data_IF_042896308419
#
_entry.id   IF_042896308419
#
_cell.length_a   1.000
_cell.length_b   1.000
_cell.length_c   1.000
_cell.angle_alpha   90.00
_cell.angle_beta   90.00
_cell.angle_gamma   90.00
#
_symmetry.space_group_name_H-M   'P 1'
#
loop_
_entity.id
_entity.type
_entity.pdbx_description
1 polymer ?
#
# COMPACT_ATOMS: atom_id res chain seq x y z
N UNK A 1 -2.72 -7.75 18.43
CA UNK A 1 -2.92 -6.59 18.47
C UNK A 1 -3.78 -6.01 17.51
N UNK A 2 -4.45 -4.99 17.66
CA UNK A 2 -5.06 -4.55 16.40
C UNK A 2 -4.24 -4.06 14.91
N UNK A 3 -5.28 -4.80 14.24
CA UNK A 3 -4.73 -4.21 12.61
C UNK A 3 -4.82 -2.56 12.35
N UNK A 4 -3.25 -2.55 11.76
CA UNK A 4 -3.62 -1.14 11.45
C UNK A 4 -4.43 -0.73 10.17
N UNK A 5 -4.77 -2.00 9.27
CA UNK A 5 -5.18 -1.45 8.00
C UNK A 5 -6.21 -0.37 7.76
N UNK A 6 -7.18 -0.29 8.89
CA UNK A 6 -8.21 0.68 9.02
C UNK A 6 -7.81 2.10 9.05
N UNK A 7 -6.64 2.47 9.48
CA UNK A 7 -5.87 3.98 9.60
C UNK A 7 -5.39 3.95 7.53
N UNK A 8 -5.74 3.33 7.06
CA UNK A 8 -4.86 3.85 5.53
C UNK A 8 -6.12 4.33 4.65
N UNK A 9 -6.12 4.93 4.04
CA UNK A 9 -6.97 5.63 2.84
C UNK A 9 -6.84 4.38 1.86
N UNK A 10 -8.34 4.92 0.99
CA UNK A 10 -8.70 4.11 0.24
C UNK A 10 -7.62 3.76 -1.04
N UNK A 11 -6.96 4.22 -1.26
CA UNK A 11 -6.07 4.43 -1.81
C UNK A 11 -4.40 3.22 -1.97
N UNK A 12 -4.31 3.53 -0.22
CA UNK A 12 -2.86 2.91 0.53
C UNK A 12 -3.62 1.34 0.81
N UNK A 13 -4.81 1.28 0.97
CA UNK A 13 -5.27 -0.02 0.82
C UNK A 13 -5.07 -0.54 -0.08
N UNK A 14 -5.89 0.04 -1.25
CA UNK A 14 -5.95 -0.77 -2.38
C UNK A 14 -4.34 -1.50 -2.60
N UNK A 15 -3.68 -0.23 -2.54
CA UNK A 15 -2.14 -0.91 -2.79
C UNK A 15 -2.04 -1.70 -2.71
N UNK A 16 -2.00 -1.75 -1.10
CA UNK A 16 -1.49 -2.83 -0.22
C UNK A 16 -2.03 -4.27 -0.63
N UNK A 17 -3.07 -4.41 -1.16
CA UNK A 17 -3.64 -5.60 -1.29
C UNK A 17 -3.16 -5.88 -2.82
N UNK A 18 -3.32 -5.45 -3.47
CA UNK A 18 -2.67 -5.50 -4.93
C UNK A 18 -1.44 -5.78 -4.69
N UNK A 19 -0.35 -4.93 -3.47
CA UNK A 19 0.97 -5.12 -3.92
C UNK A 19 0.92 -7.14 -3.32
N UNK A 20 0.22 -7.80 -2.72
CA UNK A 20 0.10 -9.52 -2.30
C UNK A 20 0.35 -10.26 -3.48
N UNK A 21 0.09 -9.77 -4.99
CA UNK A 21 -0.10 -10.58 -5.49
C UNK A 21 0.60 -10.11 -7.07
N UNK A 22 1.05 -8.82 -7.50
CA UNK A 22 0.86 -7.99 -8.13
C UNK A 22 2.12 -7.31 -7.62
N UNK A 23 3.78 -6.64 -8.90
CA UNK A 23 4.41 -6.05 -9.05
C UNK A 23 3.80 -4.45 -8.72
N UNK A 24 5.16 -3.81 -8.04
CA UNK A 24 4.82 -2.29 -8.42
C UNK A 24 4.02 -1.66 -9.41
N UNK A 25 4.95 -2.47 -10.79
CA UNK A 25 4.77 -1.75 -11.94
C UNK A 25 3.40 -2.56 -12.58
N UNK A 26 2.81 -3.65 -12.09
CA UNK A 26 1.58 -4.14 -12.51
C UNK A 26 0.70 -2.95 -11.52
N UNK A 27 0.69 -2.83 -10.40
CA UNK A 27 -0.28 -1.97 -9.89
C UNK A 27 -0.05 -0.51 -10.06
N UNK A 28 0.84 0.26 -10.69
CA UNK A 28 0.98 1.57 -11.15
C UNK A 28 0.35 1.43 -12.52
N UNK A 29 -0.24 0.33 -13.25
CA UNK A 29 -0.72 0.43 -14.38
C UNK A 29 -1.62 -0.01 -14.18
N UNK A 30 -2.39 -0.76 -13.43
CA UNK A 30 -4.09 -0.77 -13.20
C UNK A 30 -4.13 0.41 -12.73
N UNK A 31 -3.60 1.16 -11.44
CA UNK A 31 -4.09 1.96 -11.22
C UNK A 31 -4.14 3.48 -12.09
N UNK A 32 -3.02 3.46 -12.98
CA UNK A 32 -2.70 4.78 -13.68
C UNK A 32 -2.20 5.82 -13.31
N UNK A 33 -1.32 5.09 -12.29
CA UNK A 33 0.06 6.29 -11.93
C UNK A 33 1.39 5.73 -11.89
N UNK A 34 2.31 6.19 -11.31
CA UNK A 34 3.80 5.96 -11.58
C UNK A 34 3.88 5.07 -10.74
N UNK A 35 5.28 4.44 -11.25
CA UNK A 35 5.76 3.67 -9.96
C UNK A 35 6.16 4.17 -8.73
N UNK A 36 7.00 5.23 -9.01
CA UNK A 36 7.47 5.70 -7.54
C UNK A 36 6.34 6.34 -6.90
N UNK A 37 4.91 6.82 -7.04
CA UNK A 37 4.28 6.48 -6.75
C UNK A 37 2.97 5.42 -5.37
N UNK A 38 3.25 4.64 -6.44
CA UNK A 38 2.86 3.24 -5.93
C UNK A 38 3.96 3.15 -4.70
N UNK A 39 5.11 2.85 -5.15
CA UNK A 39 6.22 2.50 -3.88
C UNK A 39 5.95 3.30 -2.90
N UNK A 40 6.05 4.83 -3.15
CA UNK A 40 5.95 5.67 -2.02
C UNK A 40 4.14 5.78 -1.05
N UNK A 41 3.40 4.92 -1.76
CA UNK A 41 1.98 4.63 -0.88
C UNK A 41 1.86 3.62 -0.27
N UNK A 42 2.86 2.37 -0.93
CA UNK A 42 3.07 0.97 -0.61
C UNK A 42 3.45 1.57 0.70
N UNK A 43 5.06 1.94 0.74
CA UNK A 43 5.82 2.26 1.87
C UNK A 43 5.04 3.41 2.97
N UNK A 44 4.47 3.77 2.87
CA UNK A 44 3.30 4.77 4.23
C UNK A 44 2.17 4.03 4.28
N UNK A 45 1.68 3.18 3.50
CA UNK A 45 0.88 2.21 4.05
C UNK A 45 1.39 0.94 5.37
N UNK A 46 2.92 0.43 5.07
CA UNK A 46 3.84 -0.35 5.38
C UNK A 46 4.02 -0.16 6.87
N UNK A 47 4.32 0.99 7.22
CA UNK A 47 4.92 2.28 7.98
C UNK A 47 4.09 1.86 9.27
N UNK A 48 2.66 2.24 8.52
CA UNK A 48 1.12 2.42 9.25
C UNK A 48 1.09 1.14 10.29
N UNK A 49 0.87 0.00 8.87
CA UNK A 49 0.61 -1.13 9.88
C UNK A 49 1.94 -1.37 10.86
N UNK A 50 3.13 -1.39 10.43
CA UNK A 50 4.01 -2.13 10.54
C UNK A 50 4.28 -1.31 11.83
N UNK A 51 4.48 -0.07 12.36
CA UNK A 51 4.37 0.81 13.56
C UNK A 51 3.59 0.16 14.58
N UNK A 52 2.48 -0.08 14.18
CA UNK A 52 1.17 -0.38 14.87
C UNK A 52 1.54 -2.33 15.53
N UNK A 53 2.48 -2.95 14.82
CA UNK A 53 2.76 -4.06 15.02
C UNK A 53 3.66 -3.53 16.41
N UNK A 54 4.89 -3.34 16.42
CA UNK A 54 5.56 -2.78 17.47
C UNK A 54 5.45 -2.42 18.64
#
# INVERSE_FOLDING_TARGET
GQHNVFILTDREKQIWEMRKTKSTKEVAAIIGTSEANVRKLFENARDKIGAGNE
#
